data_IF_429224617432
#
_entry.id   IF_429224617432
#
_cell.length_a   1.000
_cell.length_b   1.000
_cell.length_c   1.000
_cell.angle_alpha   90.00
_cell.angle_beta   90.00
_cell.angle_gamma   90.00
#
_symmetry.space_group_name_H-M   'P 1'
#
loop_
_entity.id
_entity.type
_entity.pdbx_description
1 polymer ?
#
# COMPACT_ATOMS: atom_id res chain seq x y z
N UNK A 1 64.49 -13.57 32.66
CA UNK A 1 62.66 -12.91 32.93
C UNK A 1 62.43 -11.94 32.38
N UNK A 2 63.18 -11.20 32.05
CA UNK A 2 62.69 -9.73 30.94
C UNK A 2 61.93 -9.90 29.67
N UNK A 3 62.65 -11.24 29.23
CA UNK A 3 62.13 -11.23 27.44
C UNK A 3 61.33 -12.08 27.21
N UNK A 4 60.63 -12.63 28.25
CA UNK A 4 59.22 -13.00 27.77
C UNK A 4 57.68 -12.49 28.08
N UNK A 5 58.54 -11.35 28.81
CA UNK A 5 57.28 -10.03 28.98
C UNK A 5 56.93 -9.13 27.84
N UNK A 6 58.07 -9.08 27.23
CA UNK A 6 58.18 -8.48 25.53
C UNK A 6 56.99 -9.45 24.97
N UNK A 7 57.57 -10.30 24.91
CA UNK A 7 56.84 -11.17 23.62
C UNK A 7 54.73 -11.59 23.94
N UNK A 8 54.95 -11.29 25.19
CA UNK A 8 53.61 -11.32 25.31
C UNK A 8 52.73 -9.84 24.74
N UNK A 9 53.36 -8.95 25.52
CA UNK A 9 52.80 -7.51 24.87
C UNK A 9 52.92 -7.70 23.71
N UNK A 10 54.11 -7.33 22.91
CA UNK A 10 53.74 -8.00 21.25
C UNK A 10 52.61 -8.26 20.44
N UNK A 11 52.49 -9.78 21.30
CA UNK A 11 51.12 -10.50 20.69
C UNK A 11 50.24 -10.41 20.89
N UNK A 12 49.57 -9.38 22.23
CA UNK A 12 48.00 -8.60 22.34
C UNK A 12 47.88 -7.48 21.38
N UNK A 13 49.16 -6.69 21.24
CA UNK A 13 49.11 -5.69 20.35
C UNK A 13 49.16 -5.68 19.24
N UNK A 14 49.33 -7.21 18.81
CA UNK A 14 49.15 -7.46 17.14
C UNK A 14 47.69 -8.20 16.92
N UNK A 15 47.51 -8.65 18.48
CA UNK A 15 45.70 -9.38 18.00
C UNK A 15 45.06 -8.72 18.49
N UNK A 16 45.36 -6.95 18.64
CA UNK A 16 44.33 -6.20 19.11
C UNK A 16 43.88 -5.51 17.79
N UNK A 17 44.74 -4.84 16.80
CA UNK A 17 45.35 -4.51 15.40
C UNK A 17 44.71 -5.60 14.51
N UNK A 18 44.73 -6.94 14.50
CA UNK A 18 43.53 -7.35 14.00
C UNK A 18 42.52 -7.61 14.29
N UNK A 19 42.07 -7.47 15.18
CA UNK A 19 40.59 -7.62 15.99
C UNK A 19 39.44 -5.96 15.19
N UNK A 20 40.79 -4.38 15.65
CA UNK A 20 40.06 -3.89 15.04
C UNK A 20 40.55 -3.39 13.18
N UNK A 21 41.05 -3.93 12.41
CA UNK A 21 40.37 -4.72 11.30
C UNK A 21 39.21 -5.19 10.90
N UNK A 22 38.74 -6.58 12.00
CA UNK A 22 38.46 -7.27 11.91
C UNK A 22 36.62 -6.78 11.87
N UNK A 23 36.88 -5.88 12.79
CA UNK A 23 35.52 -5.27 12.95
C UNK A 23 35.77 -4.16 12.19
N UNK A 24 36.53 -3.28 11.38
CA UNK A 24 36.53 -2.26 10.57
C UNK A 24 35.90 -3.20 9.44
N UNK A 25 36.10 -4.53 8.99
CA UNK A 25 35.74 -4.91 7.88
C UNK A 25 34.23 -5.71 8.07
N UNK A 26 33.51 -5.55 9.08
CA UNK A 26 32.42 -6.24 9.44
C UNK A 26 31.39 -5.43 9.80
N UNK A 27 31.70 -3.91 10.19
CA UNK A 27 31.06 -3.03 9.95
C UNK A 27 30.70 -2.29 8.47
N UNK A 28 31.98 -2.39 7.45
CA UNK A 28 31.88 -1.91 6.32
C UNK A 28 30.94 -2.97 5.38
N UNK A 29 30.67 -4.31 6.04
CA UNK A 29 29.91 -5.37 5.27
C UNK A 29 28.65 -5.15 5.62
N UNK A 30 28.19 -4.88 7.05
CA UNK A 30 27.33 -4.22 7.22
C UNK A 30 26.36 -3.21 6.91
N UNK A 31 27.11 -1.69 6.59
CA UNK A 31 26.74 -1.00 6.25
C UNK A 31 25.94 -1.05 4.46
N UNK A 32 27.00 -2.09 3.80
CA UNK A 32 26.41 -2.18 2.39
C UNK A 32 25.21 -3.14 2.10
N UNK A 33 24.97 -3.90 3.40
CA UNK A 33 23.70 -4.73 3.23
C UNK A 33 22.59 -4.44 3.29
N UNK A 34 22.35 -2.69 3.94
CA UNK A 34 21.00 -2.16 4.50
C UNK A 34 20.80 -1.95 3.28
N UNK A 35 19.34 -2.56 2.11
CA UNK A 35 19.08 -1.95 1.10
C UNK A 35 18.05 -0.72 1.37
N UNK A 36 18.83 0.58 0.87
CA UNK A 36 17.52 1.57 1.08
C UNK A 36 16.25 1.07 0.71
N UNK A 37 15.72 0.39 1.65
CA UNK A 37 14.09 0.08 1.32
C UNK A 37 13.62 1.67 1.32
N UNK A 38 13.77 2.63 0.39
CA UNK A 38 12.39 3.71 -0.37
C UNK A 38 11.51 2.57 -0.39
N UNK A 39 10.62 2.05 0.46
CA UNK A 39 9.76 1.62 0.22
C UNK A 39 8.86 3.05 0.08
N UNK A 40 8.04 3.37 -0.76
CA UNK A 40 6.94 4.50 -0.97
C UNK A 40 6.14 3.48 0.27
N UNK A 41 5.88 4.27 1.37
CA UNK A 41 5.10 4.19 2.61
C UNK A 41 3.78 4.38 1.92
N UNK A 42 2.40 3.35 1.39
CA UNK A 42 1.47 3.90 1.21
C UNK A 42 0.88 4.02 2.57
N UNK A 43 0.62 5.46 3.13
CA UNK A 43 -0.77 5.44 3.84
C UNK A 43 -1.85 5.23 3.34
N UNK A 44 -2.47 4.29 3.93
CA UNK A 44 -4.16 4.24 3.82
C UNK A 44 -4.82 5.80 3.52
N UNK A 45 -5.00 6.08 2.01
CA UNK A 45 -5.35 7.25 2.00
C UNK A 45 -7.25 7.37 2.73
N UNK A 46 -7.28 8.71 3.49
CA UNK A 46 -8.59 8.26 3.74
C UNK A 46 -9.87 8.59 3.11
N UNK A 47 -10.99 7.59 3.21
CA UNK A 47 -11.92 7.12 2.81
C UNK A 47 -12.83 8.16 3.55
N UNK A 48 -13.43 9.09 2.29
CA UNK A 48 -14.13 9.74 2.78
C UNK A 48 -15.62 9.76 2.50
N UNK A 49 -16.92 10.01 3.08
CA UNK A 49 -18.55 9.55 2.92
C UNK A 49 -18.81 10.65 1.92
N UNK A 50 -19.19 10.38 1.04
CA UNK A 50 -19.86 11.42 -0.11
C UNK A 50 -21.68 11.72 0.92
N UNK A 51 -21.75 13.05 0.87
CA UNK A 51 -22.95 13.96 1.20
C UNK A 51 -23.71 13.77 0.46
N UNK A 52 -23.62 12.82 -0.40
CA UNK A 52 -24.64 12.59 -1.27
C UNK A 52 -25.36 11.18 -1.72
N UNK A 53 -26.70 11.07 -2.57
CA UNK A 53 -27.24 9.86 -2.66
C UNK A 53 -27.19 9.45 -3.35
N UNK A 54 -26.72 7.97 -3.14
CA UNK A 54 -26.31 7.05 -4.47
C UNK A 54 -26.83 5.51 -3.91
N UNK A 55 -27.34 5.15 -5.22
CA UNK A 55 -28.32 3.88 -5.15
C UNK A 55 -28.11 2.59 -5.64
N UNK A 56 -26.14 2.45 -5.47
CA UNK A 56 -25.76 1.31 -5.90
C UNK A 56 -25.76 0.62 -4.74
N UNK A 57 -25.66 -0.97 -4.81
CA UNK A 57 -25.48 -1.83 -3.41
C UNK A 57 -23.94 -1.66 -2.65
N UNK A 58 -22.74 -1.27 -4.03
CA UNK A 58 -21.42 -1.54 -4.07
C UNK A 58 -20.39 -0.41 -4.91
N UNK A 59 -19.69 0.77 -4.01
CA UNK A 59 -19.04 1.48 -5.55
C UNK A 59 -17.50 1.23 -4.22
N UNK A 60 -16.51 2.04 -5.37
CA UNK A 60 -15.47 2.57 -5.14
C UNK A 60 -15.17 3.81 -6.16
N UNK A 61 -14.56 4.73 -5.78
CA UNK A 61 -14.07 5.50 -6.06
C UNK A 61 -12.50 5.64 -5.79
N UNK A 62 -11.32 5.69 -6.70
CA UNK A 62 -10.49 5.77 -6.30
C UNK A 62 -9.78 6.92 -7.21
N UNK A 63 -8.40 7.99 -6.69
CA UNK A 63 -7.49 8.87 -6.96
C UNK A 63 -6.44 8.04 -8.03
N UNK A 64 -6.41 8.21 -9.15
CA UNK A 64 -5.33 7.68 -10.30
C UNK A 64 -4.10 8.65 -10.48
N UNK A 65 -3.84 9.86 -9.64
CA UNK A 65 -2.71 10.69 -9.36
C UNK A 65 -1.58 10.14 -8.52
N UNK A 66 -1.80 9.29 -7.56
CA UNK A 66 -0.64 9.05 -6.94
C UNK A 66 -0.46 7.17 -7.05
N UNK A 67 0.41 7.49 -7.14
CA UNK A 67 0.91 5.37 -7.57
C UNK A 67 0.18 4.56 -6.24
N UNK A 68 0.13 5.23 -5.23
CA UNK A 68 -0.38 4.36 -3.98
C UNK A 68 -1.84 3.88 -4.60
N UNK A 69 -2.57 4.68 -5.75
CA UNK A 69 -4.07 4.73 -5.76
C UNK A 69 -5.04 4.39 -4.59
N UNK A 70 -5.03 5.80 -4.08
CA UNK A 70 -6.04 6.11 -2.75
C UNK A 70 -7.60 5.96 -3.27
N UNK A 71 -7.98 5.56 -2.35
CA UNK A 71 -9.35 4.77 -2.39
C UNK A 71 -9.87 6.48 -1.36
N UNK A 72 -11.13 7.32 -2.48
CA UNK A 72 -10.88 8.06 -1.77
C UNK A 72 -12.75 8.02 -1.17
N UNK A 73 -13.26 7.33 -1.53
CA UNK A 73 -15.12 6.77 -1.16
C UNK A 73 -15.19 5.19 -1.61
N UNK A 74 -15.96 4.28 -0.52
CA UNK A 74 -16.27 3.27 -1.06
C UNK A 74 -17.50 2.83 -0.11
N UNK A 75 -18.49 1.77 -0.92
CA UNK A 75 -19.46 1.30 -0.05
C UNK A 75 -19.31 0.03 0.33
N UNK A 76 -19.39 -0.87 0.56
CA UNK A 76 -19.65 -2.46 0.24
C UNK A 76 -18.97 -2.91 -0.15
N UNK A 77 -16.93 -2.77 -0.28
CA UNK A 77 -16.38 -2.78 -1.33
C UNK A 77 -15.94 -4.30 -1.65
N UNK A 78 -16.07 -5.19 -0.34
CA UNK A 78 -15.55 -6.77 -0.32
C UNK A 78 -17.01 -7.30 -0.37
N UNK A 79 -18.27 -7.38 -0.29
CA UNK A 79 -19.36 -7.46 -0.99
C UNK A 79 -19.51 -8.52 -2.35
N UNK A 80 -19.67 -9.90 -2.22
CA UNK A 80 -19.44 -10.84 -3.45
C UNK A 80 -20.56 -10.04 -3.97
N UNK A 81 -20.65 -10.17 -5.34
CA UNK A 81 -21.28 -9.45 -6.52
C UNK A 81 -21.19 -10.01 -7.66
N UNK A 82 -22.40 -10.31 -8.36
CA UNK A 82 -22.16 -10.61 -9.75
C UNK A 82 -21.44 -9.57 -10.65
N UNK A 83 -20.32 -9.86 -11.40
CA UNK A 83 -19.79 -8.65 -12.46
C UNK A 83 -20.21 -8.14 -13.86
N UNK A 84 -21.44 -9.49 -14.40
CA UNK A 84 -22.01 -9.45 -15.23
C UNK A 84 -20.83 -9.24 -16.37
N UNK A 85 -20.96 -8.31 -17.96
CA UNK A 85 -20.01 -7.95 -18.69
C UNK A 85 -18.95 -7.16 -18.44
N UNK A 86 -19.12 -6.70 -16.74
CA UNK A 86 -17.57 -6.65 -16.43
C UNK A 86 -16.53 -7.26 -15.94
N UNK A 87 -16.92 -8.31 -16.34
CA UNK A 87 -16.25 -9.98 -16.56
C UNK A 87 -15.24 -9.58 -17.48
N UNK A 88 -15.32 -8.98 -18.77
CA UNK A 88 -14.50 -8.88 -19.92
C UNK A 88 -13.33 -8.39 -20.21
N UNK A 89 -13.01 -7.15 -19.17
CA UNK A 89 -11.82 -6.80 -19.01
C UNK A 89 -11.07 -7.66 -18.74
N UNK A 90 -11.31 -8.83 -17.72
CA UNK A 90 -10.15 -9.96 -17.59
C UNK A 90 -9.87 -10.79 -18.70
N UNK A 91 -11.22 -10.93 -19.49
CA UNK A 91 -10.72 -11.52 -20.96
C UNK A 91 -9.98 -10.47 -21.49
N UNK A 92 -10.25 -9.17 -21.80
CA UNK A 92 -9.31 -8.71 -22.79
C UNK A 92 -8.23 -8.22 -22.33
N UNK A 93 -7.35 -8.98 -20.52
CA UNK A 93 -6.20 -8.71 -20.61
C UNK A 93 -5.68 -10.22 -20.64
N UNK A 94 -6.43 -11.07 -20.13
CA UNK A 94 -6.03 -12.01 -20.31
C UNK A 94 -5.14 -12.65 -22.13
N UNK A 95 -6.04 -11.84 -23.19
CA UNK A 95 -6.24 -12.38 -24.35
C UNK A 95 -4.82 -11.37 -24.56
N UNK A 96 -4.84 -9.80 -24.03
CA UNK A 96 -3.14 -9.10 -24.33
C UNK A 96 -2.22 -9.28 -24.03
N UNK A 97 -2.40 -10.07 -22.61
CA UNK A 97 -1.11 -11.07 -21.98
C UNK A 97 -0.70 -12.70 -22.77
N UNK A 98 -1.51 -13.14 -23.13
CA UNK A 98 -1.03 -14.24 -24.47
C UNK A 98 -0.77 -14.05 -25.81
N UNK A 99 -1.28 -12.94 -26.50
CA UNK A 99 -1.30 -12.49 -27.65
C UNK A 99 -0.62 -11.16 -27.87
N UNK A 100 1.04 -11.76 -28.75
CA UNK A 100 2.28 -11.01 -29.37
C UNK A 100 1.24 -9.99 -30.38
N UNK A 101 0.69 -10.84 -31.56
CA UNK A 101 0.32 -10.00 -32.37
C UNK A 101 -1.07 -10.08 -32.61
N UNK A 102 -1.68 -8.51 -32.76
CA UNK A 102 -3.16 -8.41 -32.42
C UNK A 102 -3.72 -8.98 -33.86
N UNK A 103 -2.25 -8.57 -34.69
CA UNK A 103 -3.25 -8.88 -36.33
C UNK A 103 -3.44 -10.20 -36.96
N UNK A 104 -2.78 -11.37 -35.70
CA UNK A 104 -3.39 -12.74 -36.25
C UNK A 104 -5.08 -13.01 -36.29
N UNK A 105 -5.20 -13.51 -37.24
CA UNK A 105 -6.26 -13.66 -37.82
C UNK A 105 -7.13 -15.15 -37.06
N UNK A 106 -8.15 -14.81 -36.77
CA UNK A 106 -8.86 -15.79 -35.93
C UNK A 106 -10.50 -16.36 -36.14
N UNK A 107 -10.63 -17.48 -36.73
CA UNK A 107 -11.75 -18.07 -37.17
C UNK A 107 -12.78 -18.25 -36.34
N UNK A 108 -14.16 -18.19 -36.60
CA UNK A 108 -15.56 -18.01 -35.62
C UNK A 108 -15.74 -19.68 -35.98
N UNK A 109 -15.48 -20.36 -34.54
CA UNK A 109 -15.42 -21.86 -34.33
C UNK A 109 -17.44 -22.07 -34.14
N UNK A 110 -18.02 -23.43 -34.80
CA UNK A 110 -18.89 -23.88 -34.86
C UNK A 110 -19.19 -23.71 -33.17
N UNK A 111 -18.31 -24.20 -32.37
CA UNK A 111 -18.74 -24.89 -30.97
C UNK A 111 -18.60 -22.54 -30.12
N UNK A 112 -17.79 -21.94 -30.50
CA UNK A 112 -17.58 -21.04 -29.64
C UNK A 112 -19.52 -20.00 -30.45
N UNK A 113 -20.26 -20.24 -31.69
CA UNK A 113 -21.10 -20.12 -31.87
C UNK A 113 -22.26 -20.41 -31.20
N UNK A 114 -22.02 -21.65 -31.30
CA UNK A 114 -23.03 -22.38 -30.64
C UNK A 114 -23.58 -22.29 -29.14
N UNK A 115 -22.35 -21.90 -28.51
CA UNK A 115 -22.36 -22.00 -27.03
C UNK A 115 -23.26 -21.19 -26.47
N UNK A 116 -23.89 -19.97 -27.16
CA UNK A 116 -24.64 -18.55 -26.81
C UNK A 116 -25.53 -18.95 -27.39
N UNK A 117 -26.45 -20.00 -27.91
CA UNK A 117 -27.67 -19.89 -28.62
C UNK A 117 -28.55 -20.45 -27.72
N UNK A 118 -29.79 -19.17 -27.64
CA UNK A 118 -30.62 -18.92 -26.52
C UNK A 118 -30.52 -18.89 -25.23
N UNK A 119 -29.22 -18.02 -24.83
CA UNK A 119 -29.04 -17.40 -23.73
C UNK A 119 -29.30 -16.28 -23.89
N UNK A 120 -30.02 -15.44 -25.32
CA UNK A 120 -30.31 -14.23 -24.89
C UNK A 120 -28.87 -12.72 -24.69
N UNK A 121 -27.69 -13.79 -24.71
CA UNK A 121 -26.66 -12.69 -24.82
C UNK A 121 -26.61 -11.63 -25.88
N UNK A 122 -26.50 -10.12 -25.54
CA UNK A 122 -25.63 -9.63 -26.10
C UNK A 122 -24.40 -10.00 -27.84
N UNK A 123 -24.68 -9.59 -28.30
CA UNK A 123 -23.54 -10.32 -29.84
C UNK A 123 -23.32 -9.43 -30.67
N UNK A 124 -22.22 -9.66 -31.79
CA UNK A 124 -21.61 -8.66 -32.66
C UNK A 124 -22.45 -8.94 -34.08
N UNK A 125 -23.17 -10.60 -33.68
CA UNK A 125 -23.69 -11.10 -35.31
C UNK A 125 -22.16 -11.66 -35.90
N UNK A 126 -21.18 -12.60 -35.13
CA UNK A 126 -20.33 -12.95 -36.13
C UNK A 126 -21.33 -14.63 -36.44
N UNK A 127 -20.73 -14.79 -37.55
CA UNK A 127 -21.16 -16.41 -37.87
C UNK A 127 -20.07 -17.30 -38.16
N UNK A 128 -20.27 -18.80 -38.18
CA UNK A 128 -19.53 -19.32 -38.37
C UNK A 128 -18.43 -19.22 -39.58
N UNK A 129 -17.21 -19.63 -39.29
CA UNK A 129 -17.16 -19.39 -40.37
C UNK A 129 -15.91 -17.75 -40.46
N UNK A 130 -16.58 -17.06 -39.68
CA UNK A 130 -15.74 -15.86 -40.33
C UNK A 130 -14.89 -15.20 -39.72
N UNK A 131 -13.41 -14.41 -40.18
CA UNK A 131 -12.25 -14.25 -39.62
C UNK A 131 -12.00 -12.96 -39.11
N UNK A 132 -11.59 -12.72 -37.97
CA UNK A 132 -11.03 -11.57 -37.72
C UNK A 132 -9.91 -11.43 -37.28
N UNK A 133 -9.06 -10.20 -37.15
CA UNK A 133 -7.85 -10.08 -36.02
C UNK A 133 -8.30 -9.97 -34.62
N UNK A 134 -7.39 -10.63 -33.76
CA UNK A 134 -7.31 -10.51 -32.48
C UNK A 134 -7.92 -9.04 -31.95
N UNK A 135 -7.64 -7.86 -32.54
CA UNK A 135 -7.49 -6.87 -32.75
C UNK A 135 -9.39 -6.32 -32.61
N UNK A 136 -9.33 -6.88 -33.80
CA UNK A 136 -11.01 -6.95 -34.27
C UNK A 136 -12.09 -7.20 -32.56
N UNK A 137 -11.60 -8.40 -32.59
CA UNK A 137 -12.60 -9.71 -31.46
C UNK A 137 -12.35 -8.07 -30.41
N UNK A 138 -11.45 -8.19 -29.62
CA UNK A 138 -11.20 -7.21 -28.54
C UNK A 138 -12.07 -5.92 -28.24
N UNK A 139 -12.04 -5.37 -29.90
CA UNK A 139 -12.46 -3.94 -30.10
C UNK A 139 -14.34 -4.51 -29.95
N UNK A 140 -14.96 -5.58 -30.25
CA UNK A 140 -16.32 -6.33 -30.49
C UNK A 140 -16.79 -6.30 -28.63
N UNK A 141 -15.74 -6.78 -28.34
CA UNK A 141 -15.95 -7.37 -26.75
C UNK A 141 -15.75 -6.13 -25.74
N UNK A 142 -14.90 -5.55 -25.91
CA UNK A 142 -15.02 -4.38 -24.72
C UNK A 142 -15.71 -2.60 -25.59
N UNK A 143 -16.09 -2.69 -26.65
CA UNK A 143 -16.57 -1.74 -26.94
C UNK A 143 -18.72 -1.89 -27.29
N UNK A 144 -18.76 -2.95 -27.66
CA UNK A 144 -20.15 -3.60 -27.75
C UNK A 144 -20.44 -4.25 -27.00
N UNK A 145 -19.42 -4.90 -26.36
CA UNK A 145 -19.39 -6.16 -24.66
C UNK A 145 -19.96 -7.47 -25.81
N UNK A 146 -19.78 -7.71 -27.06
CA UNK A 146 -19.90 -9.01 -27.70
C UNK A 146 -19.21 -10.22 -27.25
N UNK A 147 -20.47 -10.75 -26.89
CA UNK A 147 -20.51 -12.04 -26.28
C UNK A 147 -19.92 -13.37 -26.97
N UNK A 148 -20.02 -13.08 -28.41
CA UNK A 148 -19.61 -14.11 -29.44
C UNK A 148 -17.71 -13.80 -29.65
N UNK A 149 -17.86 -12.64 -29.75
CA UNK A 149 -16.26 -12.14 -30.37
C UNK A 149 -15.54 -12.25 -28.79
N UNK A 150 -16.07 -12.44 -27.73
CA UNK A 150 -15.72 -12.97 -26.45
C UNK A 150 -15.07 -14.75 -25.96
N UNK A 151 -16.05 -15.00 -26.89
CA UNK A 151 -16.07 -16.64 -26.84
C UNK A 151 -14.99 -17.43 -27.99
N UNK A 152 -15.04 -16.47 -29.18
CA UNK A 152 -14.09 -16.73 -30.16
C UNK A 152 -12.36 -16.45 -29.54
N UNK A 153 -12.17 -15.64 -28.66
CA UNK A 153 -10.87 -15.15 -27.86
C UNK A 153 -11.00 -16.39 -27.18
N UNK A 154 -11.73 -16.41 -26.01
CA UNK A 154 -11.61 -17.68 -25.09
C UNK A 154 -10.78 -19.12 -26.24
N UNK A 155 -11.85 -19.89 -27.03
CA UNK A 155 -11.04 -20.63 -27.61
C UNK A 155 -10.09 -20.73 -28.33
N UNK A 156 -9.72 -19.56 -28.97
CA UNK A 156 -8.26 -18.86 -29.25
C UNK A 156 -7.18 -18.81 -28.44
N UNK A 157 -7.22 -18.32 -27.29
CA UNK A 157 -5.91 -18.04 -26.56
C UNK A 157 -6.16 -19.18 -25.43
N UNK A 158 -7.37 -19.72 -25.01
CA UNK A 158 -6.93 -20.68 -24.49
C UNK A 158 -6.69 -22.56 -24.48
N UNK A 159 -7.10 -22.20 -26.03
CA UNK A 159 -7.28 -23.78 -26.88
C UNK A 159 -9.05 -24.47 -26.59
N UNK A 160 -9.49 -24.14 -25.24
CA UNK A 160 -10.70 -24.48 -24.65
C UNK A 160 -11.18 -23.31 -24.00
N UNK A 161 -12.73 -23.18 -23.81
CA UNK A 161 -13.02 -22.32 -22.78
C UNK A 161 -12.88 -22.79 -21.65
N UNK A 162 -12.67 -23.92 -21.27
CA UNK A 162 -12.27 -23.99 -19.52
C UNK A 162 -11.37 -23.68 -19.31
N UNK A 163 -10.06 -24.14 -20.51
CA UNK A 163 -8.74 -23.41 -19.97
C UNK A 163 -8.58 -22.07 -19.53
N UNK A 164 -9.15 -21.19 -20.78
CA UNK A 164 -9.21 -19.61 -20.78
C UNK A 164 -9.57 -19.37 -19.50
N UNK A 165 -11.17 -19.41 -19.00
CA UNK A 165 -11.51 -19.98 -17.50
C UNK A 165 -11.08 -19.74 -16.55
N UNK A 166 -9.49 -20.83 -16.57
CA UNK A 166 -8.86 -21.04 -15.42
C UNK A 166 -7.42 -20.11 -15.70
N UNK A 167 -7.29 -19.88 -16.80
CA UNK A 167 -6.65 -18.66 -16.89
C UNK A 167 -7.34 -17.37 -16.66
N UNK A 168 -8.42 -17.04 -16.46
CA UNK A 168 -9.00 -15.87 -15.95
C UNK A 168 -8.62 -15.95 -14.49
N UNK A 169 -8.72 -17.06 -13.63
CA UNK A 169 -8.96 -17.13 -12.15
C UNK A 169 -7.37 -17.34 -11.52
N UNK A 170 -6.89 -17.19 -12.57
CA UNK A 170 -4.86 -17.54 -12.38
C UNK A 170 -4.65 -16.42 -12.57
N UNK A 171 -5.00 -15.25 -13.23
CA UNK A 171 -4.92 -13.62 -13.81
C UNK A 171 -5.10 -13.05 -12.56
N UNK A 172 -6.71 -13.26 -11.98
CA UNK A 172 -7.43 -12.70 -10.75
C UNK A 172 -6.51 -12.92 -9.53
N UNK A 173 -6.08 -14.32 -8.99
CA UNK A 173 -5.23 -14.67 -8.27
C UNK A 173 -4.10 -14.05 -8.00
N UNK A 174 -3.44 -13.65 -9.63
CA UNK A 174 -1.97 -13.12 -9.60
C UNK A 174 -1.63 -11.68 -8.90
N UNK A 175 -3.19 -11.05 -8.91
CA UNK A 175 -3.11 -9.75 -8.93
C UNK A 175 -3.69 -9.56 -6.87
N UNK A 176 -3.90 -10.60 -6.56
CA UNK A 176 -4.12 -10.84 -5.10
C UNK A 176 -5.85 -10.56 -4.60
N UNK A 177 -6.86 -10.64 -6.24
CA UNK A 177 -7.91 -11.29 -5.39
C UNK A 177 -8.73 -12.45 -5.17
N UNK A 178 -8.90 -12.22 -4.25
CA UNK A 178 -9.41 -14.00 -3.24
C UNK A 178 -10.89 -13.63 -2.67
N UNK A 179 -11.44 -12.94 -3.48
CA UNK A 179 -13.14 -12.95 -3.22
C UNK A 179 -13.71 -13.09 -4.52
N UNK A 180 -12.87 -13.10 -5.74
CA UNK A 180 -13.18 -13.53 -7.12
C UNK A 180 -13.39 -14.71 -7.38
N UNK A 181 -14.10 -15.43 -8.69
CA UNK A 181 -13.80 -16.54 -9.16
C UNK A 181 -15.00 -16.34 -10.40
N UNK A 182 -14.91 -17.01 -11.85
CA UNK A 182 -14.80 -16.95 -12.81
C UNK A 182 -15.25 -18.16 -13.06
N UNK A 183 -16.36 -18.43 -14.00
CA UNK A 183 -17.19 -19.71 -14.35
C UNK A 183 -16.78 -19.58 -15.95
N UNK A 184 -17.26 -18.22 -16.70
CA UNK A 184 -17.19 -17.73 -18.32
C UNK A 184 -16.54 -16.95 -18.75
N UNK A 185 -16.34 -16.44 -19.88
CA UNK A 185 -15.07 -15.15 -20.47
C UNK A 185 -16.00 -14.12 -20.84
N UNK A 186 -17.73 -14.34 -20.78
CA UNK A 186 -18.28 -13.20 -21.18
C UNK A 186 -19.15 -12.80 -19.97
N UNK A 187 -19.48 -12.93 -18.94
CA UNK A 187 -20.01 -12.49 -17.55
C UNK A 187 -21.77 -12.88 -17.57
N UNK A 188 -22.13 -14.21 -18.08
CA UNK A 188 -23.36 -14.43 -18.18
C UNK A 188 -23.94 -15.71 -16.65
N UNK A 189 -24.56 -14.67 -16.25
CA UNK A 189 -24.92 -15.46 -14.83
C UNK A 189 -24.61 -16.71 -15.05
N UNK A 190 -23.97 -16.64 -13.40
CA UNK A 190 -23.67 -18.11 -12.64
C UNK A 190 -23.89 -18.18 -11.31
N UNK A 191 -24.31 -18.78 -10.56
CA UNK A 191 -24.28 -18.58 -9.13
C UNK A 191 -22.71 -18.61 -8.72
N UNK A 192 -21.71 -19.02 -9.06
CA UNK A 192 -20.65 -19.37 -8.74
C UNK A 192 -19.58 -17.90 -9.62
N UNK A 193 -20.49 -17.94 -10.46
CA UNK A 193 -19.25 -16.46 -11.01
C UNK A 193 -19.23 -15.17 -10.42
N UNK A 194 -18.85 -14.56 -9.58
CA UNK A 194 -18.63 -13.45 -8.42
C UNK A 194 -17.81 -12.90 -8.35
N UNK A 195 -17.74 -11.39 -7.73
CA UNK A 195 -16.39 -10.45 -7.71
C UNK A 195 -17.01 -9.96 -6.65
N UNK A 196 -15.65 -8.90 -6.01
CA UNK A 196 -15.84 -7.53 -5.07
C UNK A 196 -15.76 -6.43 -5.83
N UNK A 197 -16.01 -4.66 -5.53
CA UNK A 197 -15.55 -3.94 -5.82
C UNK A 197 -14.15 -3.63 -6.04
N UNK A 198 -13.60 -4.40 -4.77
CA UNK A 198 -12.02 -4.16 -4.49
C UNK A 198 -11.36 -4.94 -5.00
N UNK A 199 -11.59 -6.36 -5.58
CA UNK A 199 -11.12 -6.97 -6.57
C UNK A 199 -11.06 -6.78 -8.15
N UNK A 200 -12.33 -5.83 -8.22
CA UNK A 200 -12.09 -5.39 -9.82
C UNK A 200 -11.32 -4.40 -9.72
N UNK A 201 -11.15 -3.71 -8.68
CA UNK A 201 -10.26 -2.52 -8.73
C UNK A 201 -8.89 -2.46 -9.11
N UNK A 202 -8.25 -3.85 -8.31
CA UNK A 202 -7.35 -4.74 -8.20
C UNK A 202 -6.84 -4.69 -10.06
N UNK A 203 -8.06 -5.31 -10.83
CA UNK A 203 -7.85 -6.27 -11.77
C UNK A 203 -8.30 -4.72 -13.07
N UNK A 204 -8.80 -3.70 -12.43
CA UNK A 204 -9.27 -2.30 -13.29
C UNK A 204 -8.07 -1.80 -14.00
N UNK A 205 -7.08 -1.58 -12.21
CA UNK A 205 -5.89 -0.33 -12.01
C UNK A 205 -4.80 -1.52 -12.92
N UNK A 206 -4.21 -2.52 -12.64
CA UNK A 206 -3.79 -3.29 -13.66
C UNK A 206 -3.71 -3.57 -14.77
N UNK A 207 -5.26 -3.43 -15.54
CA UNK A 207 -5.35 -3.18 -17.50
C UNK A 207 -5.10 -1.74 -17.37
N UNK A 208 -5.70 -0.47 -16.36
CA UNK A 208 -5.19 0.79 -16.73
C UNK A 208 -3.71 0.72 -17.26
N UNK A 209 -2.95 0.16 -16.62
CA UNK A 209 -1.29 0.07 -17.06
C UNK A 209 -1.00 -0.20 -18.49
N UNK A 210 -2.02 -1.11 -19.22
CA UNK A 210 -1.63 -1.60 -20.90
C UNK A 210 -2.88 -0.39 -21.40
N UNK A 211 -1.40 0.52 -22.65
CA UNK A 211 -1.80 1.11 -23.67
C UNK A 211 -2.98 0.55 -24.31
N UNK A 212 -2.68 -0.85 -25.03
CA UNK A 212 -3.80 -1.26 -25.50
C UNK A 212 -5.08 -1.16 -25.22
N UNK A 213 -5.45 -1.98 -24.29
CA UNK A 213 -6.36 -2.02 -23.51
C UNK A 213 -6.99 -0.79 -22.99
N UNK A 214 -6.25 0.75 -22.71
CA UNK A 214 -6.97 1.71 -22.68
C UNK A 214 -7.15 2.33 -23.59
N UNK A 215 -6.56 1.89 -24.88
CA UNK A 215 -7.22 2.41 -26.26
C UNK A 215 -8.61 2.17 -26.19
N UNK A 216 -8.39 0.67 -26.70
CA UNK A 216 -9.99 -0.51 -26.97
C UNK A 216 -11.09 0.25 -25.88
N UNK A 217 -10.65 0.43 -24.36
CA UNK A 217 -12.04 0.38 -24.13
C UNK A 217 -12.39 2.01 -23.64
N UNK A 218 -11.55 3.46 -24.28
CA UNK A 218 -11.76 4.11 -23.87
C UNK A 218 -12.84 4.77 -25.70
N UNK A 219 -12.73 4.10 -26.28
CA UNK A 219 -12.98 4.01 -27.62
C UNK A 219 -14.98 4.46 -27.93
N UNK A 220 -15.54 5.04 -28.07
CA UNK A 220 -16.87 5.68 -28.29
C UNK A 220 -17.39 4.56 -29.24
N UNK A 221 -16.78 4.62 -30.65
CA UNK A 221 -17.50 3.74 -31.79
C UNK A 221 -16.50 3.14 -32.50
N UNK A 222 -16.91 2.02 -33.30
CA UNK A 222 -16.41 1.27 -33.75
C UNK A 222 -16.31 0.73 -34.48
N UNK A 223 -16.27 0.98 -35.98
CA UNK A 223 -16.92 0.25 -37.31
C UNK A 223 -15.97 -1.05 -37.63
N UNK A 224 -16.94 -1.80 -37.86
CA UNK A 224 -16.55 -3.78 -38.17
C UNK A 224 -17.46 -3.50 -39.49
N UNK A 225 -17.01 -4.19 -40.33
CA UNK A 225 -17.99 -4.75 -41.91
C UNK A 225 -18.53 -3.76 -41.98
N UNK A 226 -18.84 -2.14 -42.41
CA UNK A 226 -19.62 -1.49 -42.44
C UNK A 226 -20.63 -1.58 -41.74
N UNK A 227 -20.61 -1.66 -40.37
CA UNK A 227 -21.29 -1.03 -39.33
C UNK A 227 -20.81 -0.83 -37.98
N UNK A 228 -21.67 0.13 -37.56
CA UNK A 228 -21.48 1.11 -36.47
C UNK A 228 -21.47 0.34 -35.18
N UNK A 229 -19.88 -0.32 -34.17
CA UNK A 229 -20.98 -0.65 -33.03
C UNK A 229 -20.25 0.63 -31.90
N UNK A 230 -21.50 0.31 -30.77
CA UNK A 230 -21.53 1.25 -29.96
C UNK A 230 -20.85 1.63 -28.71
N UNK A 231 -20.19 1.99 -27.87
CA UNK A 231 -19.31 2.25 -25.93
C UNK A 231 -20.93 1.67 -25.80
N UNK A 232 -21.16 0.69 -24.74
CA UNK A 232 -22.24 0.51 -23.84
C UNK A 232 -22.51 0.94 -22.96
N UNK A 233 -21.02 1.97 -22.47
CA UNK A 233 -20.93 3.13 -21.26
C UNK A 233 -21.90 4.53 -22.00
N UNK A 234 -23.04 4.93 -21.51
CA UNK A 234 -23.60 5.83 -22.46
C UNK A 234 -23.03 7.15 -21.62
N UNK A 235 -22.26 7.19 -20.66
CA UNK A 235 -21.86 8.52 -20.30
C UNK A 235 -20.92 8.69 -21.44
N UNK A 236 -20.06 8.67 -22.46
CA UNK A 236 -19.63 8.23 -23.48
C UNK A 236 -20.07 9.19 -24.21
N UNK A 237 -21.46 9.16 -24.67
CA UNK A 237 -22.52 9.32 -25.66
C UNK A 237 -22.87 10.20 -25.39
N UNK A 238 -22.69 11.63 -26.30
CA UNK A 238 -23.29 13.16 -25.99
C UNK A 238 -24.99 12.92 -26.84
N UNK A 239 -25.65 11.91 -27.45
CA UNK A 239 -26.84 11.63 -27.56
C UNK A 239 -27.93 11.32 -26.62
N UNK A 240 -27.03 10.88 -25.39
CA UNK A 240 -27.84 10.32 -24.19
C UNK A 240 -27.83 11.05 -22.70
N UNK A 241 -28.51 12.31 -22.96
CA UNK A 241 -28.09 13.18 -22.00
C UNK A 241 -28.30 13.53 -20.44
N UNK A 242 -29.40 12.05 -20.24
CA UNK A 242 -29.14 12.10 -18.54
C UNK A 242 -28.43 11.47 -18.23
N UNK A 243 -27.19 10.88 -19.00
CA UNK A 243 -26.18 9.87 -18.76
C UNK A 243 -24.43 10.76 -18.97
N UNK A 244 -24.50 11.69 -20.19
CA UNK A 244 -23.58 12.05 -20.75
C UNK A 244 -22.42 12.88 -20.01
N UNK A 245 -21.50 12.59 -19.68
CA UNK A 245 -20.70 13.28 -18.69
C UNK A 245 -19.34 13.65 -19.79
N UNK A 246 -19.15 14.52 -20.12
CA UNK A 246 -17.85 15.18 -20.78
C UNK A 246 -16.27 14.50 -20.13
N UNK A 247 -16.38 14.89 -18.87
CA UNK A 247 -15.06 14.46 -18.57
C UNK A 247 -14.71 12.24 -18.31
N UNK A 248 -16.46 11.65 -18.37
CA UNK A 248 -15.60 10.26 -18.85
C UNK A 248 -15.18 9.91 -19.60
N UNK A 249 -14.40 8.62 -19.43
CA UNK A 249 -13.41 8.15 -20.34
C UNK A 249 -13.58 6.37 -19.82
N UNK A 250 -13.93 5.50 -21.11
CA UNK A 250 -14.25 4.29 -20.71
C UNK A 250 -15.12 4.17 -19.46
N UNK A 251 -14.75 2.27 -18.98
CA UNK A 251 -14.54 1.52 -19.54
C UNK A 251 -14.89 0.32 -20.30
N UNK A 252 -15.78 -0.10 -19.09
CA UNK A 252 -17.04 -1.05 -19.49
C UNK A 252 -18.45 -1.23 -19.04
N UNK A 253 -19.39 -1.50 -19.05
CA UNK A 253 -20.38 -1.50 -18.12
C UNK A 253 -20.95 -3.38 -18.50
N UNK A 254 -21.88 -3.78 -17.00
CA UNK A 254 -21.98 -5.34 -17.17
C UNK A 254 -23.77 -5.07 -16.71
N UNK A 255 -24.60 -5.77 -16.92
CA UNK A 255 -26.37 -5.75 -16.79
C UNK A 255 -26.43 -7.20 -16.61
N UNK A 256 -27.13 -7.82 -15.41
CA UNK A 256 -27.64 -9.10 -15.73
C UNK A 256 -29.17 -8.89 -14.82
N UNK A 257 -30.43 -9.90 -14.57
CA UNK A 257 -31.08 -9.24 -13.93
C UNK A 257 -31.11 -9.60 -12.34
N UNK A 258 -29.65 -10.54 -11.85
CA UNK A 258 -28.98 -11.17 -10.75
C UNK A 258 -27.94 -9.83 -10.40
N UNK A 259 -27.11 -9.40 -10.91
CA UNK A 259 -26.21 -8.62 -11.05
C UNK A 259 -26.70 -6.65 -10.52
N UNK A 260 -28.10 -6.67 -11.39
CA UNK A 260 -28.76 -5.20 -11.96
C UNK A 260 -27.73 -4.65 -12.76
N UNK A 261 -27.07 -3.16 -12.56
CA UNK A 261 -26.89 -1.94 -13.24
C UNK A 261 -25.35 -2.07 -12.61
N UNK A 262 -24.44 -2.61 -13.47
CA UNK A 262 -22.70 -1.78 -13.12
C UNK A 262 -22.07 -0.92 -13.92
N UNK A 263 -20.82 -0.01 -13.55
CA UNK A 263 -20.16 0.30 -14.61
C UNK A 263 -19.03 0.73 -13.78
N UNK A 264 -17.79 -0.06 -14.73
CA UNK A 264 -16.78 1.11 -13.97
C UNK A 264 -16.05 1.93 -15.17
N UNK A 265 -15.77 3.56 -14.95
CA UNK A 265 -15.42 4.43 -15.63
C UNK A 265 -14.49 4.97 -14.77
N UNK A 266 -13.53 5.91 -16.11
CA UNK A 266 -12.73 6.63 -15.61
C UNK A 266 -13.03 8.29 -15.31
N UNK A 267 -13.05 9.34 -14.97
CA UNK A 267 -13.19 10.85 -15.34
C UNK A 267 -11.82 11.53 -15.10
N UNK A 268 -11.62 12.26 -15.69
CA UNK A 268 -10.45 13.38 -15.86
C UNK A 268 -11.08 14.90 -16.13
N UNK A 269 -10.51 15.66 -14.68
CA UNK A 269 -10.87 17.09 -14.92
C UNK A 269 -10.17 17.77 -14.21
N UNK A 270 -9.42 18.78 -14.59
CA UNK A 270 -8.89 20.04 -14.01
C UNK A 270 -7.18 19.27 -13.46
N UNK A 271 -6.67 18.39 -13.91
CA UNK A 271 -5.36 17.57 -13.74
C UNK A 271 -6.00 16.66 -12.46
N UNK A 272 -7.09 16.27 -11.91
CA UNK A 272 -7.64 15.26 -11.27
C UNK A 272 -8.07 14.12 -12.09
N UNK A 273 -8.04 12.98 -11.31
CA UNK A 273 -8.26 12.10 -12.40
C UNK A 273 -8.24 10.48 -11.25
N UNK A 274 -9.96 10.22 -11.75
CA UNK A 274 -10.86 9.20 -10.76
C UNK A 274 -11.04 7.97 -11.79
N UNK A 275 -11.36 6.89 -10.89
CA UNK A 275 -11.58 5.66 -11.34
C UNK A 275 -12.54 5.34 -10.15
N UNK A 276 -14.46 5.43 -11.00
CA UNK A 276 -15.46 4.97 -10.16
C UNK A 276 -15.78 3.46 -10.48
N UNK A 277 -15.99 2.71 -9.48
CA UNK A 277 -16.72 1.12 -9.76
C UNK A 277 -17.59 0.97 -8.89
N UNK A 278 -18.71 0.94 -9.68
CA UNK A 278 -20.65 0.56 -9.40
C UNK A 278 -20.74 -0.51 -9.55
N UNK A 279 -21.68 -1.04 -8.64
CA UNK A 279 -22.11 -2.54 -8.87
C UNK A 279 -23.51 -2.18 -7.75
N UNK A 280 -24.25 -3.57 -8.90
CA UNK A 280 -25.97 -3.61 -7.93
C UNK A 280 -26.53 -2.50 -8.12
N UNK A 281 -26.61 -1.23 -9.25
CA UNK A 281 -27.43 -0.55 -8.93
C UNK A 281 -28.59 -0.53 -9.85
N UNK A 282 -29.57 0.12 -9.09
CA UNK A 282 -30.97 -0.03 -10.10
C UNK A 282 -31.29 0.60 -11.32
N UNK A 283 -32.66 0.18 -11.77
CA UNK A 283 -33.50 1.16 -12.77
C UNK A 283 -34.50 1.55 -12.37
N UNK A 284 -34.79 2.81 -11.79
CA UNK A 284 -36.32 3.62 -11.16
C UNK A 284 -36.13 4.91 -11.52
N UNK A 285 -37.05 5.71 -11.43
CA UNK A 285 -37.49 7.03 -11.55
C UNK A 285 -36.69 7.46 -9.88
N UNK A 286 -35.14 8.26 -9.96
CA UNK A 286 -34.74 8.83 -9.28
C UNK A 286 -35.02 10.05 -8.56
N UNK A 287 -35.74 10.98 -9.85
CA UNK A 287 -35.86 11.96 -9.64
C UNK A 287 -37.43 12.51 -9.74
N UNK A 288 -38.52 11.38 -9.91
CA UNK A 288 -39.50 11.49 -9.71
C UNK A 288 -40.22 12.18 -11.36
N UNK A 289 -39.68 12.23 -12.10
CA UNK A 289 -39.83 13.17 -13.58
C UNK A 289 -40.61 11.82 -14.48
N UNK A 290 -40.72 10.69 -13.86
CA UNK A 290 -42.00 9.91 -14.92
C UNK A 290 -41.07 8.85 -15.55
N UNK A 291 -39.82 8.69 -15.91
CA UNK A 291 -38.60 8.02 -16.33
C UNK A 291 -37.80 7.43 -15.55
N UNK A 292 -37.38 5.88 -15.97
CA UNK A 292 -36.41 5.59 -15.18
C UNK A 292 -34.99 5.26 -15.78
N UNK A 293 -34.28 5.74 -15.09
CA UNK A 293 -32.64 5.54 -15.43
C UNK A 293 -32.10 4.34 -14.51
N UNK A 294 -31.14 4.30 -15.62
CA UNK A 294 -30.00 3.69 -14.76
C UNK A 294 -28.99 4.04 -14.10
N UNK A 295 -28.97 3.79 -12.49
CA UNK A 295 -28.21 4.35 -11.67
C UNK A 295 -26.72 4.41 -11.48
N UNK A 296 -26.28 3.27 -11.96
CA UNK A 296 -25.14 2.96 -12.02
C UNK A 296 -24.61 4.18 -12.66
N UNK A 297 -25.12 4.84 -13.95
CA UNK A 297 -24.14 6.30 -14.40
C UNK A 297 -24.29 7.17 -13.76
N UNK A 298 -25.45 7.55 -12.86
CA UNK A 298 -26.40 8.49 -12.07
C UNK A 298 -25.08 8.71 -10.80
N UNK A 299 -24.89 7.64 -10.45
CA UNK A 299 -23.96 7.26 -9.34
C UNK A 299 -22.65 7.42 -9.65
N UNK A 300 -22.15 6.99 -10.89
CA UNK A 300 -20.55 7.29 -11.26
C UNK A 300 -20.42 8.42 -11.48
N UNK A 301 -21.43 9.63 -12.24
CA UNK A 301 -21.35 10.89 -12.07
C UNK A 301 -21.88 11.79 -11.02
N UNK A 302 -22.38 11.28 -10.24
CA UNK A 302 -22.45 11.95 -8.64
C UNK A 302 -21.02 11.46 -8.00
N UNK A 303 -20.70 10.52 -8.01
CA UNK A 303 -19.52 10.63 -7.24
C UNK A 303 -18.33 11.32 -8.06
N UNK A 304 -18.01 11.42 -9.50
CA UNK A 304 -17.15 12.03 -9.69
C UNK A 304 -17.56 13.72 -9.50
N UNK A 305 -18.87 14.70 -9.26
CA UNK A 305 -19.24 15.12 -9.24
C UNK A 305 -18.64 15.72 -8.06
N UNK A 306 -18.69 15.14 -7.08
CA UNK A 306 -18.75 15.28 -5.50
C UNK A 306 -17.37 15.16 -5.36
N UNK A 307 -16.59 14.11 -5.98
CA UNK A 307 -14.98 14.45 -5.67
C UNK A 307 -14.55 15.41 -6.51
N UNK A 308 -14.28 15.56 -7.84
CA UNK A 308 -13.80 17.19 -8.06
C UNK A 308 -14.57 18.35 -7.30
N UNK A 309 -15.52 18.59 -6.82
CA UNK A 309 -16.05 19.70 -6.51
C UNK A 309 -15.73 19.90 -4.70
N UNK A 310 -15.15 18.63 -4.08
CA UNK A 310 -15.33 18.65 -2.68
C UNK A 310 -14.01 18.36 -2.41
N UNK A 311 -13.11 17.84 -3.27
CA UNK A 311 -11.64 17.04 -2.57
C UNK A 311 -10.60 18.11 -3.34
N UNK A 312 -9.48 18.04 -2.88
CA UNK A 312 -8.17 18.73 -3.45
C UNK A 312 -7.12 17.91 -3.15
N UNK A 313 -6.15 18.27 -3.78
CA UNK A 313 -4.80 17.92 -3.58
C UNK A 313 -4.36 19.20 -2.32
N UNK A 314 -3.74 19.32 -0.96
CA UNK A 314 -3.12 20.16 0.03
C UNK A 314 -1.89 20.23 0.68
N UNK A 315 -0.91 20.40 1.22
CA UNK A 315 0.20 20.65 1.90
C UNK A 315 -0.29 20.31 2.94
N UNK A 316 -0.31 18.89 3.52
CA UNK A 316 -0.85 18.93 4.79
C UNK A 316 0.27 18.99 5.69
N UNK A 317 1.56 18.97 5.90
CA UNK A 317 2.62 19.48 6.63
C UNK A 317 3.60 19.88 5.43
N UNK A 318 4.32 20.93 6.20
CA UNK A 318 5.61 21.20 5.42
C UNK A 318 7.03 20.59 5.85
N UNK A 319 7.79 20.62 4.97
CA UNK A 319 9.28 20.64 5.27
C UNK A 319 9.73 21.47 6.58
N UNK A 320 10.64 20.62 7.15
CA UNK A 320 11.38 21.27 8.22
C UNK A 320 10.29 21.95 9.27
N UNK A 321 9.00 21.28 9.34
CA UNK A 321 7.69 21.67 10.25
C UNK A 321 8.20 20.49 11.40
N UNK A 322 8.48 21.48 12.55
CA UNK A 322 8.60 20.80 14.11
C UNK A 322 7.50 20.03 14.41
N UNK A 323 7.59 18.85 14.51
CA UNK A 323 6.76 17.69 14.97
C UNK A 323 6.93 16.95 16.72
N UNK A 324 8.32 16.76 17.16
CA UNK A 324 8.39 15.87 17.90
C UNK A 324 9.36 16.19 18.70
N UNK A 325 10.12 15.89 19.71
CA UNK A 325 11.92 15.67 19.86
C UNK A 325 11.69 14.59 20.27
N UNK A 326 12.78 14.11 20.67
CA UNK A 326 13.93 12.82 20.89
C UNK A 326 14.68 12.96 22.25
N UNK A 327 15.61 12.41 23.07
CA UNK A 327 16.13 12.33 23.85
C UNK A 327 17.77 12.14 23.50
N UNK A 328 18.69 12.85 23.57
CA UNK A 328 19.81 12.84 22.74
C UNK A 328 20.82 12.09 23.89
N UNK A 329 21.54 10.80 23.77
CA UNK A 329 22.72 10.36 24.75
C UNK A 329 24.01 10.64 23.97
N UNK A 330 24.46 10.83 25.14
CA UNK A 330 26.00 11.46 24.98
C UNK A 330 26.26 12.60 24.21
N UNK A 331 24.83 13.12 23.92
CA UNK A 331 25.62 14.82 23.09
C UNK A 331 25.96 15.77 23.47
N UNK A 332 27.22 16.70 22.86
CA UNK A 332 27.73 17.81 22.60
C UNK A 332 26.47 18.71 22.82
N UNK A 333 26.49 20.12 24.09
CA UNK A 333 25.46 20.55 24.05
C UNK A 333 24.52 20.77 23.99
N UNK A 334 23.86 19.29 24.01
CA UNK A 334 22.15 19.07 23.55
C UNK A 334 21.98 17.93 24.35
N UNK A 335 21.03 18.02 25.08
CA UNK A 335 20.01 16.35 25.58
C UNK A 335 18.94 16.38 24.95
N UNK A 336 18.55 16.77 24.03
CA UNK A 336 17.10 16.54 23.44
C UNK A 336 17.60 17.14 21.61
N UNK A 337 16.76 16.22 20.38
CA UNK A 337 16.86 16.71 19.46
C UNK A 337 15.11 16.90 18.94
N UNK A 338 15.35 18.35 17.71
CA UNK A 338 13.86 18.10 17.49
C UNK A 338 13.48 17.42 16.23
N UNK A 339 12.57 16.91 16.15
CA UNK A 339 11.84 16.07 15.12
C UNK A 339 11.22 16.59 14.34
N UNK A 340 11.99 17.27 12.98
CA UNK A 340 10.50 17.57 11.55
C UNK A 340 10.69 17.10 10.77
N UNK A 341 9.63 17.47 9.76
CA UNK A 341 9.28 16.72 8.81
C UNK A 341 10.33 16.36 7.64
N UNK A 342 10.76 15.44 6.69
CA UNK A 342 11.64 15.49 5.72
C UNK A 342 11.66 16.13 4.74
N UNK A 343 10.10 15.95 4.08
CA UNK A 343 9.41 16.08 3.05
C UNK A 343 8.13 17.20 3.04
N UNK A 344 8.18 17.97 2.45
CA UNK A 344 6.69 18.47 1.92
C UNK A 344 5.76 17.26 1.98
N UNK A 345 4.74 17.07 2.57
CA UNK A 345 3.51 16.20 2.48
C UNK A 345 2.23 16.33 2.32
N UNK A 346 1.83 16.15 0.94
CA UNK A 346 0.61 16.21 0.19
C UNK A 346 -0.33 15.25 0.64
N UNK A 347 -1.52 15.31 0.36
CA UNK A 347 -2.64 14.79 0.80
C UNK A 347 -4.38 15.45 -0.12
N UNK A 348 -4.78 13.92 -0.30
CA UNK A 348 -6.15 14.33 -0.70
C UNK A 348 -7.18 14.03 0.42
N UNK A 349 -7.62 16.02 0.45
CA UNK A 349 -8.43 16.57 1.64
C UNK A 349 -9.55 17.39 1.09
N UNK A 350 -10.85 17.51 1.71
CA UNK A 350 -11.66 18.12 1.21
C UNK A 350 -11.45 19.61 1.33
N UNK A 351 -11.81 20.03 0.31
CA UNK A 351 -11.91 21.70 0.47
C UNK A 351 -12.04 22.61 1.67
N UNK A 352 -11.50 23.55 1.70
CA UNK A 352 -11.31 24.23 2.93
C UNK A 352 -10.88 23.61 4.01
N UNK A 353 -9.82 22.60 4.18
CA UNK A 353 -9.07 21.73 5.54
C UNK A 353 -8.39 22.85 5.92
N UNK A 354 -9.72 23.12 7.46
CA UNK A 354 -8.07 23.72 8.48
C UNK A 354 -7.56 22.76 9.35
N UNK A 355 -5.83 23.26 8.73
CA UNK A 355 -4.79 22.68 9.77
C UNK A 355 -4.59 22.48 11.08
N UNK A 356 -5.72 23.02 11.87
CA UNK A 356 -5.98 23.06 13.18
C UNK A 356 -6.37 21.25 13.29
N UNK A 357 -7.05 20.99 12.37
CA UNK A 357 -8.02 19.80 12.64
C UNK A 357 -6.86 18.19 11.94
N UNK A 358 -5.82 18.54 11.77
CA UNK A 358 -4.79 17.61 11.53
C UNK A 358 -4.32 16.82 13.19
N UNK A 359 -4.30 16.03 13.04
CA UNK A 359 -3.76 15.16 14.16
C UNK A 359 -2.17 14.39 13.73
N UNK A 360 -1.32 14.80 14.41
CA UNK A 360 -0.01 14.14 13.81
C UNK A 360 0.69 13.15 15.19
N UNK A 361 0.42 11.38 15.00
CA UNK A 361 0.74 10.42 15.95
C UNK A 361 2.36 9.92 15.50
N UNK A 362 3.06 10.23 16.16
CA UNK A 362 4.65 9.68 16.00
C UNK A 362 4.45 8.43 16.29
N UNK A 363 5.04 7.17 15.20
CA UNK A 363 5.26 6.07 15.09
C UNK A 363 6.70 5.82 15.61
N UNK A 364 6.88 4.77 16.13
CA UNK A 364 8.25 4.25 16.35
C UNK A 364 9.37 4.82 16.68
N UNK A 365 9.23 5.86 17.63
CA UNK A 365 9.95 7.08 17.80
C UNK A 365 10.83 6.14 19.02
N UNK A 366 11.83 6.50 19.10
CA UNK A 366 13.57 5.73 20.05
C UNK A 366 12.84 6.66 21.30
N UNK A 367 13.25 5.68 22.33
CA UNK A 367 13.19 6.38 23.64
C UNK A 367 14.54 7.48 24.52
N UNK A 368 15.63 7.27 23.19
CA UNK A 368 16.78 8.45 23.28
C UNK A 368 17.35 7.93 21.65
N UNK A 369 18.03 9.20 21.20
CA UNK A 369 19.09 8.65 20.19
C UNK A 369 20.50 8.70 20.71
N UNK A 370 21.64 8.10 19.75
CA UNK A 370 23.02 8.31 20.19
C UNK A 370 23.51 9.22 19.54
N UNK A 371 24.63 10.29 19.62
CA UNK A 371 25.16 11.22 19.30
C UNK A 371 26.21 10.50 18.96
N UNK A 372 26.97 10.78 17.41
CA UNK A 372 26.32 11.91 16.78
C UNK A 372 25.37 11.67 15.98
N UNK A 373 24.75 12.45 15.74
CA UNK A 373 23.30 12.86 14.77
C UNK A 373 23.53 13.82 13.69
N UNK A 374 23.70 13.35 12.55
CA UNK A 374 23.63 14.35 11.59
C UNK A 374 22.11 14.99 11.03
N UNK A 375 22.08 16.42 10.95
CA UNK A 375 21.01 16.96 10.17
C UNK A 375 20.40 15.97 9.33
N UNK A 376 19.13 15.75 8.99
CA UNK A 376 18.73 14.98 8.16
C UNK A 376 18.41 13.80 8.15
N UNK A 377 19.37 12.84 9.27
CA UNK A 377 19.36 11.94 9.73
C UNK A 377 17.65 11.30 10.31
N UNK A 378 17.46 10.25 9.07
CA UNK A 378 15.98 9.45 9.60
C UNK A 378 16.09 9.19 11.08
N UNK A 379 15.26 9.11 11.50
CA UNK A 379 14.82 8.89 13.18
C UNK A 379 13.58 8.06 13.48
N UNK A 380 12.49 8.40 13.04
CA UNK A 380 10.96 7.96 13.19
C UNK A 380 9.97 8.02 11.62
N UNK A 381 9.11 8.00 11.84
CA UNK A 381 7.96 8.03 10.95
C UNK A 381 6.64 8.78 11.85
N UNK A 382 5.85 9.52 11.30
CA UNK A 382 4.28 9.82 11.86
C UNK A 382 3.11 9.89 10.80
N UNK A 383 2.16 9.62 11.58
CA UNK A 383 0.90 9.26 10.45
C UNK A 383 0.26 10.83 10.70
N UNK A 384 -0.47 10.80 9.40
CA UNK A 384 -0.81 12.39 9.87
C UNK A 384 -2.22 11.94 9.27
N UNK A 385 -3.30 12.24 10.55
CA UNK A 385 -4.72 11.80 10.67
C UNK A 385 -5.57 13.44 10.81
N UNK A 386 -6.84 12.81 9.30
CA UNK A 386 -7.90 13.65 9.38
C UNK A 386 -9.10 13.16 9.55
N UNK A 387 -9.99 13.39 10.42
CA UNK A 387 -11.44 12.87 10.58
C UNK A 387 -10.63 11.56 11.31
N UNK A 388 -10.02 11.64 11.93
CA UNK A 388 -10.24 9.74 12.16
C UNK A 388 -9.39 8.91 11.62
N UNK A 389 -8.92 9.20 10.49
CA UNK A 389 -8.22 8.91 9.05
C UNK A 389 -6.98 9.28 8.88
N UNK A 390 -5.89 7.98 8.82
CA UNK A 390 -4.79 8.62 8.00
C UNK A 390 -4.89 8.58 6.63
N UNK A 391 -4.21 10.03 6.42
CA UNK A 391 -4.05 10.28 5.29
C UNK A 391 -3.22 10.19 4.31
N UNK A 392 -1.69 10.93 5.58
CA UNK A 392 -0.33 10.33 5.02
C UNK A 392 0.30 10.09 5.94
N UNK A 393 1.34 9.71 5.69
CA UNK A 393 2.73 9.31 6.16
C UNK A 393 3.74 10.22 5.93
N UNK A 394 4.46 10.39 7.14
CA UNK A 394 5.84 11.39 7.15
C UNK A 394 6.74 10.46 7.88
N UNK A 395 8.24 10.63 7.25
CA UNK A 395 9.50 10.79 7.79
C UNK A 395 9.93 11.58 8.44
N UNK A 396 10.15 11.78 10.00
CA UNK A 396 10.76 12.41 10.92
C UNK A 396 12.35 12.53 10.83
N UNK A 397 13.03 13.80 10.74
CA UNK A 397 14.00 13.54 10.69
C UNK A 397 15.23 14.55 11.40
N UNK A 398 16.25 14.66 11.89
CA UNK A 398 17.30 15.41 12.73
C UNK A 398 16.82 16.76 12.21
N UNK A 399 16.07 17.79 13.31
CA UNK A 399 16.60 18.98 12.60
C UNK A 399 17.92 19.82 12.83
N UNK A 400 18.79 19.25 13.17
CA UNK A 400 19.86 19.96 13.75
C UNK A 400 21.14 19.06 14.13
N UNK A 401 22.38 18.96 13.67
CA UNK A 401 23.66 18.07 13.77
C UNK A 401 23.78 18.05 15.34
N UNK A 402 23.93 17.17 16.21
CA UNK A 402 24.27 16.45 17.55
C UNK A 402 25.65 15.75 17.81
N UNK A 403 26.58 16.65 17.95
CA UNK A 403 27.97 16.42 17.85
C UNK A 403 28.10 15.27 19.04
N UNK A 404 29.03 14.42 18.83
CA UNK A 404 29.87 13.50 20.55
C UNK A 404 29.99 14.16 21.20
N UNK A 405 29.59 13.80 22.96
CA UNK A 405 30.66 14.44 23.69
C UNK A 405 31.31 13.62 24.62
N UNK A 406 32.68 12.97 24.10
CA UNK A 406 33.19 12.45 24.52
C UNK A 406 33.41 12.28 26.46
N UNK A 407 33.68 13.23 27.32
CA UNK A 407 33.39 13.45 28.10
C UNK A 407 32.04 12.71 28.47
N UNK A 408 30.82 12.74 28.48
CA UNK A 408 29.65 12.36 28.43
C UNK A 408 29.59 10.81 28.39
N UNK A 409 30.14 10.37 26.97
CA UNK A 409 30.44 9.07 26.43
C UNK A 409 31.15 8.40 28.10
N UNK A 410 32.19 8.80 28.18
CA UNK A 410 33.27 7.95 29.10
C UNK A 410 32.14 7.99 30.46
N UNK A 411 31.45 8.79 30.65
CA UNK A 411 31.13 9.30 32.73
C UNK A 411 29.55 7.87 32.27
N UNK A 412 29.08 8.31 30.97
CA UNK A 412 28.02 7.34 31.00
C UNK A 412 28.07 5.99 30.50
N UNK A 413 29.27 5.52 30.12
CA UNK A 413 30.27 4.05 30.45
C UNK A 413 30.36 3.38 31.75
N UNK A 414 30.81 4.86 32.54
CA UNK A 414 31.30 4.04 33.93
C UNK A 414 30.17 4.25 34.41
N UNK A 415 28.96 4.87 34.54
CA UNK A 415 27.46 5.10 35.00
C UNK A 415 27.12 3.67 34.52
N UNK A 416 27.30 3.09 34.08
CA UNK A 416 26.43 1.71 32.81
C UNK A 416 27.38 0.90 33.22
N UNK A 417 28.33 0.82 33.27
CA UNK A 417 29.07 -0.57 33.88
C UNK A 417 29.29 -0.84 35.80
N UNK A 418 29.02 0.20 36.49
CA UNK A 418 28.03 0.06 37.80
C UNK A 418 26.92 -0.09 37.61
N UNK A 419 26.06 0.31 37.07
CA UNK A 419 24.80 -0.22 36.83
C UNK A 419 24.33 -1.48 36.91
N UNK A 420 25.58 -2.76 36.16
CA UNK A 420 25.40 -4.32 35.77
C UNK A 420 24.91 -4.99 37.35
N UNK A 421 24.59 -5.93 37.16
CA UNK A 421 24.06 -6.71 38.66
C UNK A 421 25.32 -7.30 39.10
N UNK A 422 25.72 -7.71 37.95
CA UNK A 422 26.89 -8.51 38.73
C UNK A 422 28.16 -7.84 38.97
N UNK A 423 28.19 -6.34 38.86
CA UNK A 423 29.20 -5.51 39.22
C UNK A 423 28.87 -5.04 40.61
N UNK A 424 27.28 -5.04 41.18
CA UNK A 424 26.66 -4.36 41.87
C UNK A 424 27.00 -5.70 43.35
N UNK A 425 27.00 -6.95 42.62
CA UNK A 425 27.47 -8.22 43.83
C UNK A 425 28.68 -8.59 43.62
N UNK A 426 29.65 -8.01 42.96
CA UNK A 426 31.26 -7.48 43.26
C UNK A 426 31.23 -6.47 44.14
N UNK A 427 30.72 -5.56 43.92
CA UNK A 427 30.96 -4.88 45.18
C UNK A 427 30.64 -4.85 46.34
N UNK A 428 29.66 -5.42 46.68
CA UNK A 428 28.63 -6.05 47.90
C UNK A 428 29.39 -6.84 48.47
N UNK A 429 30.07 -7.95 47.85
CA UNK A 429 30.66 -8.91 48.32
C UNK A 429 32.48 -8.46 48.36
N UNK A 430 32.82 -7.72 47.72
CA UNK A 430 34.25 -6.84 48.19
C UNK A 430 34.20 -6.53 49.56
N UNK A 431 32.96 -5.25 49.88
CA UNK A 431 32.19 -4.53 50.93
C UNK A 431 32.16 -5.60 52.18
N UNK A 432 31.68 -6.76 52.03
CA UNK A 432 30.96 -7.55 53.21
C UNK A 432 32.74 -8.24 53.60
N UNK A 433 33.14 -8.48 52.57
CA UNK A 433 34.64 -8.84 53.00
C UNK A 433 35.95 -8.17 53.74
N UNK A 434 35.75 -7.25 53.07
CA UNK A 434 36.33 -6.09 53.95
C UNK A 434 36.25 -5.67 55.62
N UNK A 435 34.72 -6.07 55.57
CA UNK A 435 33.73 -5.39 57.03
C UNK A 435 34.25 -6.85 57.99
N UNK A 436 34.60 -7.97 57.73
CA UNK A 436 35.04 -9.58 57.98
C UNK A 436 36.37 -8.94 58.20
N UNK A 437 37.32 -8.49 57.69
CA UNK A 437 38.47 -8.53 57.64
C UNK A 437 39.01 -7.82 58.85
N UNK A 438 38.08 -6.53 58.78
CA UNK A 438 38.50 -4.93 60.14
C UNK A 438 37.68 -5.88 61.19
N UNK A 439 36.62 -6.28 61.68
CA UNK A 439 36.16 -7.17 62.24
C UNK A 439 37.09 -8.48 63.06
N UNK A 440 37.96 -9.02 61.98
CA UNK A 440 38.73 -9.88 62.79
C UNK A 440 40.08 -9.29 62.86
N UNK A 441 40.61 -8.33 62.64
CA UNK A 441 41.41 -7.52 63.20
C UNK A 441 41.44 -6.92 64.25
N UNK A 442 39.98 -6.44 64.75
CA UNK A 442 39.94 -5.99 65.91
C UNK A 442 39.45 -7.03 66.76
N UNK A 443 39.62 -8.00 66.64
CA UNK A 443 38.97 -8.85 67.71
C UNK A 443 40.69 -9.70 67.68
N UNK A 444 40.99 -9.98 66.63
CA UNK A 444 42.63 -10.15 67.32
C UNK A 444 43.60 -9.19 68.09
N UNK A 445 42.87 -7.33 67.93
CA UNK A 445 43.75 -6.76 68.73
C UNK A 445 43.08 -6.33 70.40
N UNK A 446 42.33 -6.88 70.32
CA UNK A 446 41.43 -7.36 71.35
C UNK A 446 41.49 -8.20 72.00
N UNK A 447 42.02 -9.71 71.62
CA UNK A 447 42.43 -11.14 72.30
C UNK A 447 43.76 -10.71 72.80
N UNK A 448 44.89 -9.71 71.89
CA UNK A 448 46.28 -9.80 72.60
C UNK A 448 46.28 -8.36 74.03
N UNK A 449 45.34 -7.80 73.62
CA UNK A 449 44.92 -6.96 74.92
C UNK A 449 44.65 -7.57 76.07
N UNK A 450 43.34 -8.42 76.40
CA UNK A 450 43.29 -9.37 77.26
C UNK A 450 44.40 -10.35 77.69
N UNK A 451 45.08 -10.63 76.85
CA UNK A 451 46.14 -12.09 77.02
C UNK A 451 46.88 -10.97 78.05
N UNK A 452 47.62 -9.47 77.56
CA UNK A 452 48.75 -8.80 78.23
C UNK A 452 48.14 -8.68 79.60
N UNK A 453 46.76 -8.15 79.91
CA UNK A 453 46.39 -7.88 80.98
C UNK A 453 45.79 -8.94 82.22
N UNK A 454 45.78 -10.22 81.76
CA UNK A 454 46.16 -11.57 82.61
C UNK A 454 47.07 -11.85 82.49
N UNK A 455 48.26 -11.43 82.09
CA UNK A 455 49.95 -11.87 82.33
C UNK A 455 50.01 -10.69 83.04
N UNK A 456 49.64 -9.15 83.22
CA UNK A 456 49.83 -8.85 84.45
C UNK A 456 49.29 -8.62 85.57
N UNK A 457 48.55 -9.45 85.83
CA UNK A 457 47.19 -9.93 87.17
C UNK A 457 48.27 -10.83 87.71
N UNK A 458 49.40 -12.12 87.03
CA UNK A 458 49.67 -13.02 87.61
C UNK A 458 51.00 -12.38 88.52
N UNK A 459 51.52 -11.42 87.85
CA UNK A 459 52.50 -10.69 88.64
C UNK A 459 52.40 -9.77 89.98
N UNK A 460 51.58 -9.55 90.26
CA UNK A 460 51.26 -9.09 91.88
C UNK A 460 50.72 -9.65 92.95
#
# INVERSE_FOLDING_TARGET
FYQNDIYIIYFILKGVKYMKRFISVFLAVIISAVPFFCGAFSADAAVYQPDVELYSKAYMLINLDDDSYPVVAQKNQDEKMYPASLTKIVTAMVTLNNVSNLQEEVTVSENAFNILLGTGAQVAGLEIGDTLTVEQLLYLTMVHSACDATEVLAEYVGGTRENFVKMMNDYAASLGCTNTNFENPDGLHDDNHYTTASDLAKITLDALKNSTFTKIAYTVEYEYNGQNYYNTNLMLRRGYLSYYYEYAKGIKTGSTSEAGYCVITTASKDGYNYLAIVLGAPVIDYNNDGYVEKCSFIDAATLFKWAFGSLKYSTVIEKNEVIDEVAVKNGKDADTLRLVAGEDVTAIVPNGLDRSNIVIKVKDKPAEVNAPVEKGDPICTADIIYADQVVAEVQLVAADTVELSTFLTVVNAIKDFFSLTAVKVVIVVVVLGAAAYIGLFIYKANKKKTKKRSADDEEE
#
